data_IF_600468863381
#
_entry.id   IF_600468863381
#
_cell.length_a   1.000
_cell.length_b   1.000
_cell.length_c   1.000
_cell.angle_alpha   90.00
_cell.angle_beta   90.00
_cell.angle_gamma   90.00
#
_symmetry.space_group_name_H-M   'P 1'
#
loop_
_entity.id
_entity.type
_entity.pdbx_description
1 polymer ?
#
# COMPACT_ATOMS: atom_id res chain seq x y z
N UNK A 1 -55.64 13.49 -45.80
CA UNK A 1 -54.18 13.00 -45.13
C UNK A 1 -53.22 14.42 -45.31
N UNK A 2 -53.28 15.55 -44.77
CA UNK A 2 -52.89 16.85 -44.42
C UNK A 2 -50.87 16.04 -44.74
N UNK A 3 -50.46 16.05 -45.10
CA UNK A 3 -48.65 16.00 -45.36
C UNK A 3 -48.31 17.53 -45.01
N UNK A 4 -48.01 17.86 -44.14
CA UNK A 4 -47.30 19.83 -43.37
C UNK A 4 -46.30 19.98 -43.54
N UNK A 5 -45.42 20.13 -44.73
CA UNK A 5 -43.91 19.98 -44.91
C UNK A 5 -43.19 21.02 -44.14
N UNK A 6 -43.88 21.73 -43.08
CA UNK A 6 -43.36 22.54 -42.60
C UNK A 6 -43.86 22.61 -41.01
N UNK A 7 -43.92 21.64 -40.79
CA UNK A 7 -43.33 20.92 -39.05
C UNK A 7 -42.10 21.20 -39.11
N UNK A 8 -41.14 21.81 -39.22
CA UNK A 8 -39.90 22.04 -38.72
C UNK A 8 -40.12 21.75 -37.36
N UNK A 9 -39.21 19.90 -37.10
CA UNK A 9 -38.99 19.90 -35.89
C UNK A 9 -37.91 20.95 -35.46
N UNK A 10 -38.51 21.88 -34.48
CA UNK A 10 -37.67 22.28 -33.57
C UNK A 10 -36.79 21.41 -33.53
N UNK A 11 -35.55 21.29 -33.69
CA UNK A 11 -34.53 20.41 -32.39
C UNK A 11 -34.15 21.47 -31.83
N UNK A 12 -34.90 21.35 -30.60
CA UNK A 12 -34.76 21.89 -29.07
C UNK A 12 -33.46 21.62 -28.97
N UNK A 13 -32.59 22.43 -28.60
CA UNK A 13 -31.54 22.05 -27.76
C UNK A 13 -31.43 21.28 -26.63
N UNK A 14 -31.13 20.20 -26.36
CA UNK A 14 -30.97 18.98 -25.57
C UNK A 14 -30.27 19.86 -23.99
N UNK A 15 -31.90 20.31 -23.08
CA UNK A 15 -31.07 20.64 -21.78
C UNK A 15 -30.79 19.55 -21.22
N UNK A 16 -29.46 19.70 -21.04
CA UNK A 16 -29.22 18.52 -19.71
C UNK A 16 -29.89 19.11 -18.50
N UNK A 17 -30.73 18.23 -17.35
CA UNK A 17 -30.47 18.39 -16.29
C UNK A 17 -29.68 18.79 -15.00
N UNK A 18 -28.30 18.85 -15.81
CA UNK A 18 -27.51 19.15 -14.66
C UNK A 18 -25.87 20.18 -15.38
N UNK A 19 -25.31 20.95 -15.33
CA UNK A 19 -24.55 21.58 -15.85
C UNK A 19 -23.27 20.60 -16.35
N UNK A 20 -22.90 20.57 -17.31
CA UNK A 20 -21.37 19.17 -18.20
C UNK A 20 -20.06 19.97 -17.22
N UNK A 21 -19.75 20.86 -16.71
CA UNK A 21 -19.05 21.11 -16.16
C UNK A 21 -18.92 20.92 -14.28
N UNK A 22 -20.38 21.07 -13.96
CA UNK A 22 -20.44 20.52 -12.97
C UNK A 22 -20.14 19.18 -12.73
N UNK A 23 -20.63 18.50 -13.99
CA UNK A 23 -20.19 16.60 -13.35
C UNK A 23 -18.92 16.69 -14.03
N UNK A 24 -18.01 17.25 -14.44
CA UNK A 24 -17.13 16.98 -14.62
C UNK A 24 -15.97 17.23 -13.78
N UNK A 25 -16.54 18.60 -13.08
CA UNK A 25 -16.10 18.27 -11.39
C UNK A 25 -16.03 17.40 -10.68
N UNK A 26 -17.03 16.90 -10.28
CA UNK A 26 -17.46 15.91 -9.69
C UNK A 26 -16.61 14.53 -10.06
N UNK A 27 -16.37 14.49 -11.22
CA UNK A 27 -16.04 13.01 -11.49
C UNK A 27 -14.22 13.17 -11.52
N UNK A 28 -13.64 14.56 -11.67
CA UNK A 28 -12.73 14.75 -11.10
C UNK A 28 -12.29 13.94 -9.49
N UNK A 29 -13.30 14.40 -8.80
CA UNK A 29 -13.27 14.70 -7.50
C UNK A 29 -13.22 12.66 -7.09
N UNK A 30 -14.29 12.00 -8.04
CA UNK A 30 -14.13 10.74 -7.70
C UNK A 30 -12.96 9.67 -7.91
N UNK A 31 -12.10 10.13 -9.72
CA UNK A 31 -10.77 9.85 -9.64
C UNK A 31 -9.91 9.81 -8.88
N UNK A 32 -9.91 10.82 -7.88
CA UNK A 32 -8.98 11.13 -7.10
C UNK A 32 -9.30 9.97 -5.83
N UNK A 33 -10.18 9.65 -5.43
CA UNK A 33 -10.92 8.89 -4.81
C UNK A 33 -10.65 7.30 -5.05
N UNK A 34 -11.02 7.04 -6.42
CA UNK A 34 -10.85 5.45 -7.01
C UNK A 34 -8.72 5.71 -6.99
N UNK A 35 -7.75 6.37 -7.37
CA UNK A 35 -6.82 6.50 -7.30
C UNK A 35 -6.07 6.54 -6.14
N UNK A 36 -6.67 7.21 -5.04
CA UNK A 36 -6.55 7.05 -3.29
C UNK A 36 -6.88 5.63 -3.05
N UNK A 37 -7.67 5.03 -3.28
CA UNK A 37 -8.34 3.40 -2.90
C UNK A 37 -7.30 2.45 -3.36
N UNK A 38 -6.79 2.34 -4.65
CA UNK A 38 -6.04 1.89 -5.12
C UNK A 38 -4.39 1.78 -5.06
N UNK A 39 -3.83 2.95 -4.48
CA UNK A 39 -2.88 3.51 -4.08
C UNK A 39 -2.78 2.87 -2.32
N UNK A 40 -4.05 2.92 -1.78
CA UNK A 40 -3.83 2.32 -0.63
C UNK A 40 -3.97 1.14 -0.10
N UNK A 41 -4.51 0.08 -0.87
CA UNK A 41 -4.23 -1.37 -0.93
C UNK A 41 -3.33 -1.77 -1.22
N UNK A 42 -2.62 -0.94 -2.54
CA UNK A 42 -1.20 -1.15 -3.03
C UNK A 42 -0.35 -1.55 -1.55
N UNK A 43 -0.38 0.10 -1.23
CA UNK A 43 0.48 0.20 0.01
C UNK A 43 0.86 -0.77 1.28
N UNK A 44 -0.88 -1.28 1.44
CA UNK A 44 -1.24 -2.44 2.43
C UNK A 44 -0.50 -3.53 1.96
N UNK A 45 -0.47 -4.24 0.79
CA UNK A 45 -0.14 -5.21 0.27
C UNK A 45 1.73 -4.92 0.41
N UNK A 46 2.18 -3.92 -0.17
CA UNK A 46 3.43 -3.89 -0.42
C UNK A 46 4.30 -4.28 1.16
N UNK A 47 3.79 -3.47 1.77
CA UNK A 47 3.63 -3.63 3.49
C UNK A 47 3.69 -4.74 3.84
N UNK A 48 3.00 -5.49 4.08
CA UNK A 48 2.64 -6.86 4.39
C UNK A 48 3.91 -7.65 3.39
N UNK A 49 3.98 -7.61 2.26
CA UNK A 49 5.56 -8.41 1.54
C UNK A 49 6.55 -7.94 2.28
N UNK A 50 6.71 -6.37 2.65
CA UNK A 50 7.78 -6.51 3.37
C UNK A 50 7.84 -7.11 5.22
N UNK A 51 7.08 -7.42 5.49
CA UNK A 51 6.87 -7.82 6.94
C UNK A 51 7.40 -9.74 6.28
N UNK A 52 6.71 -10.23 5.36
CA UNK A 52 7.12 -11.50 5.44
C UNK A 52 8.44 -11.87 4.58
N UNK A 53 9.12 -10.82 3.71
CA UNK A 53 10.20 -11.11 3.28
C UNK A 53 11.25 -10.64 4.72
N UNK A 54 10.88 -9.67 5.44
CA UNK A 54 11.66 -9.64 7.13
C UNK A 54 12.09 -10.90 7.66
N UNK A 55 10.80 -11.89 8.56
CA UNK A 55 10.61 -12.77 8.61
C UNK A 55 11.44 -13.74 8.08
N UNK A 56 11.50 -13.77 7.04
CA UNK A 56 11.87 -15.48 5.87
C UNK A 56 13.48 -14.86 5.84
N UNK A 57 14.33 -13.79 6.14
CA UNK A 57 15.36 -13.33 5.78
C UNK A 57 15.95 -13.85 7.17
N UNK A 58 15.27 -13.52 8.50
CA UNK A 58 15.72 -13.97 9.65
C UNK A 58 15.52 -15.24 9.92
N UNK A 59 14.53 -16.55 9.45
CA UNK A 59 14.57 -17.52 9.57
C UNK A 59 15.84 -17.94 8.87
N UNK A 60 16.18 -17.82 6.96
CA UNK A 60 17.27 -18.00 6.79
C UNK A 60 18.94 -17.71 7.81
N UNK A 61 19.05 -16.71 8.16
CA UNK A 61 19.83 -16.27 8.98
C UNK A 61 20.09 -17.13 10.32
N UNK A 62 18.80 -16.93 11.09
CA UNK A 62 18.98 -18.27 12.27
C UNK A 62 19.40 -19.91 11.86
N UNK A 63 18.78 -20.20 10.63
CA UNK A 63 18.58 -21.79 10.37
C UNK A 63 20.44 -21.61 9.79
N UNK A 64 21.06 -20.68 9.15
CA UNK A 64 22.69 -20.58 8.63
C UNK A 64 23.28 -20.64 10.08
N UNK A 65 23.15 -20.14 11.32
CA UNK A 65 23.87 -19.60 12.38
C UNK A 65 24.05 -21.01 13.37
N UNK A 66 22.80 -21.60 13.09
CA UNK A 66 22.34 -22.57 13.93
C UNK A 66 23.22 -24.37 13.12
N UNK A 67 23.15 -24.33 12.03
CA UNK A 67 24.13 -24.83 10.86
C UNK A 67 25.27 -24.95 11.54
N UNK A 68 26.15 -23.80 11.10
CA UNK A 68 27.92 -22.84 11.11
C UNK A 68 28.20 -23.82 12.66
N UNK A 69 27.31 -23.27 14.14
CA UNK A 69 27.65 -23.79 15.70
C UNK A 69 27.34 -25.17 15.12
N UNK A 70 27.06 -26.04 14.78
CA UNK A 70 26.50 -27.53 14.76
C UNK A 70 27.83 -28.08 13.78
N UNK A 71 28.73 -27.60 12.60
CA UNK A 71 29.30 -27.46 12.23
C UNK A 71 31.09 -27.82 12.92
N UNK A 72 30.76 -26.88 13.58
CA UNK A 72 32.74 -26.60 14.07
C UNK A 72 32.97 -27.47 15.45
N UNK A 73 32.39 -28.22 15.87
CA UNK A 73 32.37 -29.06 17.10
C UNK A 73 33.72 -29.88 17.30
N UNK A 74 34.31 -29.84 16.31
CA UNK A 74 35.78 -31.03 16.08
C UNK A 74 36.81 -29.69 16.40
N UNK A 75 36.82 -28.28 15.99
CA UNK A 75 37.75 -27.74 16.30
C UNK A 75 37.08 -26.59 17.16
N UNK A 76 38.23 -25.96 18.86
CA UNK A 76 37.22 -25.59 19.57
C UNK A 76 37.47 -24.30 19.28
N UNK A 77 38.56 -23.89 18.65
CA UNK A 77 38.44 -22.45 18.04
C UNK A 77 37.81 -21.52 16.99
N UNK A 78 37.14 -22.98 15.88
CA UNK A 78 36.26 -22.59 14.80
C UNK A 78 34.66 -22.39 16.14
N UNK A 79 34.30 -23.56 17.09
CA UNK A 79 32.91 -23.65 17.92
C UNK A 79 32.97 -22.02 18.96
N UNK A 80 34.48 -21.31 19.34
CA UNK A 80 34.13 -20.07 19.55
C UNK A 80 33.30 -19.21 18.89
N UNK A 81 33.93 -18.58 17.62
CA UNK A 81 33.32 -18.26 16.76
C UNK A 81 32.13 -18.35 15.82
N UNK A 82 32.03 -19.69 15.87
CA UNK A 82 30.60 -19.70 15.50
C UNK A 82 29.79 -19.68 16.47
N UNK A 83 29.69 -19.91 17.98
CA UNK A 83 29.10 -19.67 18.87
C UNK A 83 28.91 -18.07 19.29
N UNK A 84 29.95 -17.56 19.25
CA UNK A 84 29.78 -15.93 19.24
C UNK A 84 28.81 -15.00 17.87
N UNK A 85 29.13 -15.76 16.87
CA UNK A 85 28.13 -15.79 15.59
C UNK A 85 26.71 -15.90 16.06
N UNK A 86 26.47 -16.93 16.71
CA UNK A 86 24.87 -17.51 16.86
C UNK A 86 24.48 -16.63 18.01
N UNK A 87 25.09 -16.15 19.04
CA UNK A 87 24.52 -15.07 19.69
C UNK A 87 24.12 -13.90 19.06
N UNK A 88 25.17 -13.24 18.19
CA UNK A 88 24.56 -12.11 17.68
C UNK A 88 23.35 -12.31 16.80
N UNK A 89 23.36 -13.38 16.14
CA UNK A 89 21.92 -13.89 14.67
C UNK A 89 21.00 -13.69 15.99
N UNK A 90 21.10 -14.43 17.16
CA UNK A 90 19.66 -14.39 18.02
C UNK A 90 19.43 -12.92 18.49
N UNK A 91 19.80 -12.37 18.88
CA UNK A 91 19.62 -11.02 19.29
C UNK A 91 19.17 -10.31 17.83
N UNK A 92 19.76 -10.45 16.70
CA UNK A 92 18.96 -9.77 15.25
C UNK A 92 17.75 -10.41 15.03
N UNK A 93 17.50 -11.83 15.68
CA UNK A 93 16.26 -12.30 15.45
C UNK A 93 15.30 -11.65 15.90
N UNK A 94 15.72 -11.39 17.34
CA UNK A 94 14.80 -10.77 18.50
C UNK A 94 14.59 -9.13 17.82
N UNK A 95 15.51 -8.58 17.39
CA UNK A 95 15.03 -7.22 16.90
C UNK A 95 14.29 -7.30 15.26
N UNK A 96 14.48 -8.44 14.28
CA UNK A 96 13.74 -8.05 13.26
C UNK A 96 12.40 -8.61 13.55
N UNK A 97 11.62 -9.30 15.11
CA UNK A 97 10.60 -9.73 15.12
C UNK A 97 9.91 -8.10 15.78
N UNK A 98 10.44 -7.95 16.41
CA UNK A 98 10.06 -6.54 17.17
C UNK A 98 10.28 -5.38 15.85
N UNK A 99 10.67 -5.70 15.06
CA UNK A 99 10.49 -4.51 13.41
C UNK A 99 9.65 -4.88 12.68
N UNK A 100 9.54 -6.22 12.75
CA UNK A 100 7.71 -6.48 12.23
C UNK A 100 6.86 -6.34 12.68
N UNK A 101 6.77 -6.36 14.36
CA UNK A 101 5.34 -5.93 15.48
C UNK A 101 5.33 -4.63 15.10
N UNK A 102 6.38 -3.41 15.17
CA UNK A 102 6.55 -2.38 15.36
C UNK A 102 5.67 -1.73 13.18
N UNK A 103 6.37 -2.57 12.33
CA UNK A 103 5.62 -2.22 11.25
C UNK A 103 4.23 -3.05 11.12
N UNK A 104 3.58 -3.37 11.51
CA UNK A 104 2.21 -4.51 12.00
C UNK A 104 1.31 -2.67 12.13
N UNK A 105 1.45 -2.03 13.85
CA UNK A 105 1.18 -1.57 14.22
C UNK A 105 1.20 -0.19 14.07
N UNK A 106 2.20 0.10 12.88
CA UNK A 106 2.32 1.83 12.69
C UNK A 106 1.94 1.77 11.29
N UNK A 107 1.85 0.86 10.90
CA UNK A 107 2.04 1.21 9.12
C UNK A 107 0.77 0.04 8.46
N UNK A 108 0.67 -1.23 8.98
CA UNK A 108 -0.31 -2.04 8.09
C UNK A 108 -1.40 -2.36 9.00
N UNK A 109 -1.71 -2.04 9.69
CA UNK A 109 -3.56 -1.48 10.82
C UNK A 109 -3.71 -0.28 10.26
N UNK A 110 -3.05 0.94 10.33
CA UNK A 110 -3.74 2.29 9.83
C UNK A 110 -3.98 1.97 8.42
N UNK A 111 -3.55 1.41 7.68
CA UNK A 111 -3.40 1.12 5.76
C UNK A 111 -4.88 0.16 6.08
N UNK A 112 -4.58 -0.94 7.03
CA UNK A 112 -6.38 -2.03 6.79
C UNK A 112 -7.42 -1.10 7.05
N UNK A 113 -7.52 0.12 8.44
CA UNK A 113 -8.29 0.36 8.80
C UNK A 113 -8.79 1.41 7.75
N UNK A 114 -7.90 2.76 7.28
CA UNK A 114 -8.05 3.77 6.29
C UNK A 114 -8.76 2.99 4.99
N UNK A 115 -8.76 1.49 4.05
CA UNK A 115 -9.19 0.70 3.24
C UNK A 115 -10.32 0.36 3.22
N UNK A 116 -11.09 0.31 4.48
CA UNK A 116 -12.57 -0.03 5.30
C UNK A 116 -13.70 1.14 4.67
N UNK A 117 -12.56 2.30 4.86
CA UNK A 117 -13.84 3.87 4.33
C UNK A 117 -14.45 3.83 2.55
N UNK A 118 -13.39 3.04 1.57
CA UNK A 118 -13.69 3.10 0.66
C UNK A 118 -14.85 2.85 0.07
N UNK A 119 -15.41 1.64 0.51
CA UNK A 119 -16.89 1.25 0.11
C UNK A 119 -17.83 1.69 0.23
N UNK A 120 -18.15 2.39 1.23
CA UNK A 120 -19.46 3.15 1.55
C UNK A 120 -19.11 4.17 1.00
N UNK A 121 -18.01 5.08 0.20
CA UNK A 121 -17.80 6.30 0.01
C UNK A 121 -18.27 5.83 -1.72
N UNK A 122 -17.68 4.73 -2.26
CA UNK A 122 -17.99 4.14 -3.54
C UNK A 122 -19.21 3.61 -4.02
N UNK A 123 -20.10 3.28 -3.06
CA UNK A 123 -21.49 3.03 -2.28
C UNK A 123 -22.28 4.42 -2.58
N UNK A 124 -21.93 5.09 -1.96
CA UNK A 124 -23.18 6.72 -2.25
C UNK A 124 -22.62 7.11 -2.62
N UNK A 125 -20.99 7.33 -3.88
CA UNK A 125 -21.44 7.89 -4.97
C UNK A 125 -22.33 7.13 -6.41
N UNK A 126 -22.16 5.89 -6.27
CA UNK A 126 -22.95 5.23 -6.91
C UNK A 126 -24.68 5.52 -7.05
N UNK A 127 -24.97 5.41 -5.68
CA UNK A 127 -26.33 6.04 -5.19
C UNK A 127 -26.51 7.40 -5.75
N UNK A 128 -25.31 8.38 -5.56
CA UNK A 128 -26.08 9.71 -6.17
C UNK A 128 -25.94 9.64 -8.17
N UNK A 129 -25.21 8.91 -8.42
CA UNK A 129 -24.72 9.10 -9.95
C UNK A 129 -26.64 7.87 -10.58
N UNK A 130 -27.28 7.26 -9.65
CA UNK A 130 -28.20 6.54 -9.64
C UNK A 130 -29.40 7.78 -9.91
N UNK A 131 -29.36 8.61 -8.48
CA UNK A 131 -30.59 9.61 -8.39
C UNK A 131 -30.43 10.95 -9.47
N UNK A 132 -28.84 10.89 -9.84
CA UNK A 132 -28.82 11.98 -11.34
C UNK A 132 -29.72 10.88 -12.51
N UNK A 133 -29.52 9.96 -12.58
CA UNK A 133 -30.03 9.35 -13.78
C UNK A 133 -31.51 9.65 -14.09
N UNK A 134 -32.01 9.06 -12.29
CA UNK A 134 -33.50 9.19 -12.16
C UNK A 134 -33.85 10.59 -12.50
N UNK A 135 -33.29 11.59 -11.74
CA UNK A 135 -33.60 13.33 -12.22
C UNK A 135 -33.66 13.64 -13.71
N UNK A 136 -32.59 13.11 -14.48
CA UNK A 136 -32.43 13.39 -16.09
C UNK A 136 -33.66 12.69 -16.62
N UNK A 137 -34.23 11.23 -16.07
CA UNK A 137 -35.03 10.90 -16.89
C UNK A 137 -36.39 11.56 -16.69
N UNK A 138 -36.50 12.15 -15.09
CA UNK A 138 -37.73 13.07 -14.85
C UNK A 138 -37.92 14.37 -15.84
N UNK A 139 -36.73 15.20 -15.90
CA UNK A 139 -36.27 15.92 -16.25
C UNK A 139 -36.83 16.14 -18.47
N UNK A 140 -36.16 14.78 -18.66
CA UNK A 140 -36.81 14.60 -20.01
C UNK A 140 -38.04 14.44 -20.19
N UNK A 141 -38.78 13.58 -19.25
CA UNK A 141 -40.28 13.88 -19.20
C UNK A 141 -41.05 14.57 -19.24
N UNK A 142 -40.52 15.56 -18.67
CA UNK A 142 -41.27 17.12 -17.93
C UNK A 142 -40.74 17.96 -19.51
N UNK A 143 -39.63 18.09 -20.16
CA UNK A 143 -39.44 18.61 -21.37
C UNK A 143 -40.43 18.15 -22.81
N UNK A 144 -40.84 16.77 -22.90
CA UNK A 144 -41.06 16.13 -23.41
C UNK A 144 -42.95 16.36 -23.16
N UNK A 145 -43.00 16.91 -22.08
CA UNK A 145 -44.53 17.03 -22.08
C UNK A 145 -45.23 19.11 -21.87
N UNK A 146 -44.14 19.39 -21.79
CA UNK A 146 -44.12 21.00 -22.18
C UNK A 146 -44.40 21.48 -23.84
N UNK A 147 -43.47 20.36 -24.75
CA UNK A 147 -43.39 20.96 -26.06
C UNK A 147 -44.89 19.85 -26.93
N UNK A 148 -46.01 19.59 -25.81
CA UNK A 148 -47.11 18.75 -26.50
C UNK A 148 -48.07 20.17 -26.26
N UNK A 149 -49.32 20.39 -26.80
CA UNK A 149 -50.21 21.29 -27.39
C UNK A 149 -51.14 20.57 -25.55
N UNK A 150 -51.55 22.45 -25.82
CA UNK A 150 -51.88 22.97 -24.61
C UNK A 150 -53.60 21.75 -24.26
N UNK A 151 -53.70 20.97 -24.06
CA UNK A 151 -54.92 19.64 -24.08
C UNK A 151 -55.18 19.38 -22.47
N UNK A 152 -56.22 20.03 -22.10
CA UNK A 152 -56.70 19.39 -19.94
C UNK A 152 -55.86 18.28 -19.91
N UNK A 153 -55.69 17.14 -20.03
CA UNK A 153 -55.26 16.13 -20.50
C UNK A 153 -53.67 15.93 -20.30
N UNK A 154 -53.22 16.59 -21.81
CA UNK A 154 -51.89 16.68 -21.46
C UNK A 154 -51.00 18.21 -20.02
N UNK A 155 -52.17 19.04 -19.80
CA UNK A 155 -51.63 19.93 -18.62
C UNK A 155 -51.31 19.33 -16.91
N UNK A 156 -52.70 18.47 -16.88
CA UNK A 156 -52.16 17.23 -15.90
C UNK A 156 -51.29 16.40 -16.07
N UNK A 157 -51.04 15.57 -17.12
CA UNK A 157 -49.34 14.95 -17.05
C UNK A 157 -47.94 15.62 -17.23
N UNK A 158 -48.21 17.03 -17.31
CA UNK A 158 -46.99 17.92 -16.78
C UNK A 158 -47.04 18.18 -15.40
N UNK A 159 -48.10 18.33 -14.81
CA UNK A 159 -47.61 18.75 -13.91
C UNK A 159 -47.53 17.73 -12.88
N UNK A 160 -47.99 16.86 -12.93
CA UNK A 160 -47.46 15.43 -12.35
C UNK A 160 -46.00 15.29 -12.87
N UNK A 161 -45.27 15.20 -13.83
CA UNK A 161 -44.44 15.05 -14.15
C UNK A 161 -43.33 16.17 -13.41
N UNK A 162 -43.70 17.36 -13.58
CA UNK A 162 -43.22 18.22 -12.54
C UNK A 162 -42.87 17.85 -11.29
N UNK A 163 -43.84 17.10 -10.51
CA UNK A 163 -43.94 16.93 -9.08
C UNK A 163 -43.23 15.96 -8.84
N UNK A 164 -42.95 15.03 -9.59
CA UNK A 164 -42.30 13.60 -10.30
C UNK A 164 -40.44 14.39 -9.85
N UNK A 165 -40.42 14.94 -11.04
CA UNK A 165 -38.98 15.86 -10.98
C UNK A 165 -38.03 16.49 -10.24
N UNK A 166 -39.20 17.50 -8.87
CA UNK A 166 -38.65 18.42 -8.08
C UNK A 166 -38.56 16.94 -7.20
N UNK A 167 -39.36 15.79 -6.75
CA UNK A 167 -39.00 15.15 -5.57
C UNK A 167 -37.43 14.49 -6.30
N UNK A 168 -37.55 13.77 -7.57
CA UNK A 168 -36.24 13.39 -8.11
C UNK A 168 -34.53 14.00 -7.58
N UNK A 169 -35.22 16.08 -8.07
CA UNK A 169 -34.06 16.59 -8.26
C UNK A 169 -33.38 16.73 -6.62
N UNK A 170 -34.82 16.92 -5.74
CA UNK A 170 -34.16 17.06 -4.13
C UNK A 170 -33.30 15.97 -3.62
N UNK A 171 -33.56 14.96 -3.79
CA UNK A 171 -33.25 13.45 -3.98
C UNK A 171 -31.25 13.41 -4.48
N UNK A 172 -31.70 13.68 -5.79
CA UNK A 172 -30.17 14.07 -6.51
C UNK A 172 -28.97 15.50 -5.49
N UNK A 173 -29.68 16.33 -5.05
CA UNK A 173 -29.29 17.68 -4.78
C UNK A 173 -28.89 17.47 -3.01
N UNK A 174 -29.50 16.81 -2.25
CA UNK A 174 -28.99 15.91 -1.09
C UNK A 174 -27.85 15.51 -1.31
N UNK A 175 -27.92 14.61 -2.16
CA UNK A 175 -26.67 13.30 -2.07
C UNK A 175 -25.39 14.18 -2.45
N UNK A 176 -25.34 14.91 -4.21
CA UNK A 176 -24.81 16.10 -4.46
C UNK A 176 -23.86 16.81 -3.67
N UNK A 177 -24.98 17.45 -2.66
CA UNK A 177 -24.12 18.47 -1.72
C UNK A 177 -23.41 17.78 -0.83
N UNK A 178 -24.11 16.61 -0.08
CA UNK A 178 -22.92 15.91 0.66
C UNK A 178 -21.85 15.52 -0.06
N UNK A 179 -21.87 14.69 -0.91
CA UNK A 179 -20.28 14.36 -1.56
C UNK A 179 -19.68 15.13 -1.93
N UNK A 180 -20.01 16.48 -2.38
CA UNK A 180 -18.99 17.33 -3.00
C UNK A 180 -18.54 17.98 -1.86
N UNK A 181 -19.05 18.06 -0.09
CA UNK A 181 -18.42 18.04 0.76
C UNK A 181 -17.61 17.40 1.57
N UNK A 182 -17.98 16.28 1.28
CA UNK A 182 -17.16 14.89 1.89
C UNK A 182 -15.96 14.33 1.27
N UNK A 183 -16.11 14.41 -0.07
CA UNK A 183 -14.75 13.83 -0.99
C UNK A 183 -13.85 14.43 -0.64
N UNK A 184 -13.51 15.48 -1.03
CA UNK A 184 -12.27 16.54 -0.26
C UNK A 184 -11.73 16.47 0.98
N UNK A 185 -12.84 16.26 1.55
CA UNK A 185 -12.65 16.25 2.91
C UNK A 185 -12.00 14.43 3.64
N UNK A 186 -12.30 13.53 2.99
CA UNK A 186 -11.82 12.56 2.71
C UNK A 186 -10.61 12.29 2.04
N UNK A 187 -10.52 12.86 0.80
CA UNK A 187 -9.33 12.95 0.56
C UNK A 187 -7.80 13.60 1.20
N UNK A 188 -8.02 14.63 1.90
CA UNK A 188 -7.60 15.48 2.72
C UNK A 188 -7.23 14.19 3.67
N UNK A 189 -7.19 13.23 4.60
CA UNK A 189 -7.29 12.34 5.67
C UNK A 189 -5.93 11.98 5.17
N UNK A 190 -5.75 11.43 3.99
CA UNK A 190 -5.02 10.41 3.56
C UNK A 190 -3.84 10.76 4.19
N UNK A 191 -3.33 12.26 4.44
CA UNK A 191 -1.95 13.13 5.21
C UNK A 191 -1.88 11.96 6.21
N UNK A 192 -2.90 12.43 6.97
CA UNK A 192 -2.68 11.89 8.40
C UNK A 192 -2.49 10.69 8.82
N UNK A 193 -2.53 9.70 8.01
CA UNK A 193 -2.32 8.08 7.85
C UNK A 193 -0.92 7.76 7.29
N UNK A 194 -0.96 8.06 6.18
CA UNK A 194 0.08 7.96 4.97
C UNK A 194 1.39 8.59 5.88
N UNK A 195 1.70 9.90 6.14
CA UNK A 195 2.63 10.37 6.53
C UNK A 195 3.18 9.68 7.84
N UNK A 196 2.66 9.79 8.72
CA UNK A 196 3.12 8.89 10.25
C UNK A 196 3.27 7.68 9.98
N UNK A 197 3.08 7.04 9.09
CA UNK A 197 3.00 5.34 8.57
C UNK A 197 4.32 5.28 8.04
N UNK A 198 4.85 5.91 7.11
CA UNK A 198 6.08 6.37 6.56
C UNK A 198 7.13 6.71 7.43
N UNK A 199 6.91 7.43 7.98
CA UNK A 199 7.47 8.06 8.76
C UNK A 199 7.87 7.07 10.05
N UNK A 200 7.16 6.59 10.54
CA UNK A 200 7.67 5.33 11.54
C UNK A 200 8.09 4.10 10.74
N UNK A 201 7.99 3.27 9.52
CA UNK A 201 8.59 2.82 8.88
C UNK A 201 9.94 3.07 9.10
N UNK A 202 10.63 4.51 8.52
CA UNK A 202 11.73 5.13 7.92
C UNK A 202 12.40 4.80 9.19
N UNK A 203 11.75 5.29 10.76
CA UNK A 203 12.26 5.44 11.51
C UNK A 203 12.61 3.57 11.91
N UNK A 204 11.39 3.24 12.07
CA UNK A 204 12.12 1.59 12.66
C UNK A 204 12.55 0.67 11.91
N UNK A 205 13.22 1.12 10.23
CA UNK A 205 14.33 0.70 9.42
C UNK A 205 15.36 1.46 10.06
N UNK A 206 15.84 2.49 10.46
CA UNK A 206 17.23 2.96 10.61
C UNK A 206 17.46 2.63 12.51
N UNK A 207 16.58 2.56 12.87
CA UNK A 207 16.65 2.05 14.19
C UNK A 207 17.16 0.01 14.25
N UNK A 208 16.57 -0.15 13.29
CA UNK A 208 17.18 -1.80 13.33
C UNK A 208 18.89 -1.33 12.58
N UNK A 209 18.97 -0.73 11.83
CA UNK A 209 19.88 -0.98 10.53
C UNK A 209 21.20 -0.42 11.41
N UNK A 210 21.09 0.72 12.78
CA UNK A 210 22.14 1.02 13.78
C UNK A 210 22.65 0.08 14.86
N UNK A 211 21.74 -0.84 15.13
CA UNK A 211 21.68 -1.77 16.35
C UNK A 211 21.90 -3.06 15.79
N UNK A 212 21.92 -3.46 14.55
CA UNK A 212 22.30 -4.45 13.51
C UNK A 212 24.05 -4.17 13.21
N UNK A 213 24.30 -3.17 12.79
CA UNK A 213 25.59 -2.70 12.89
C UNK A 213 26.31 -3.05 13.68
N UNK A 214 26.22 -2.34 15.35
CA UNK A 214 26.90 -2.84 16.29
C UNK A 214 26.52 -4.12 16.41
N UNK A 215 25.73 -4.92 16.71
CA UNK A 215 26.08 -6.24 16.27
C UNK A 215 27.19 -6.82 15.43
N UNK A 216 27.14 -6.38 13.83
CA UNK A 216 28.15 -7.36 13.34
C UNK A 216 29.51 -6.61 13.57
N UNK A 217 29.86 -4.99 14.52
CA UNK A 217 30.58 -4.74 14.33
C UNK A 217 30.99 -5.71 16.16
N UNK A 218 30.78 -6.02 16.59
CA UNK A 218 30.77 -7.31 18.24
C UNK A 218 31.39 -8.18 17.27
N UNK A 219 30.44 -9.12 16.47
CA UNK A 219 30.58 -10.13 15.79
C UNK A 219 32.13 -10.59 15.24
N UNK A 220 32.46 -8.93 14.67
CA UNK A 220 33.80 -8.87 13.81
C UNK A 220 35.02 -8.68 15.03
N UNK A 221 34.48 -8.10 16.08
CA UNK A 221 36.03 -7.68 17.23
C UNK A 221 36.12 -9.44 17.57
N UNK A 222 34.97 -10.24 18.21
CA UNK A 222 35.11 -11.11 18.44
C UNK A 222 35.79 -12.78 17.99
N UNK A 223 36.03 -11.97 16.54
CA UNK A 223 36.43 -13.29 15.07
C UNK A 223 37.48 -12.65 14.81
N UNK A 224 38.08 -11.38 15.20
CA UNK A 224 39.26 -10.84 14.77
C UNK A 224 40.21 -11.05 15.73
N UNK A 225 40.17 -11.79 16.59
CA UNK A 225 40.97 -12.14 17.74
C UNK A 225 41.51 -13.39 17.45
N UNK A 226 40.73 -14.58 16.87
CA UNK A 226 41.49 -16.04 16.70
C UNK A 226 41.98 -16.15 15.08
N UNK A 227 42.10 -15.29 14.34
CA UNK A 227 42.24 -15.43 12.80
C UNK A 227 43.99 -15.25 12.94
N UNK A 228 44.73 -15.60 12.58
CA UNK A 228 46.43 -15.77 12.50
C UNK A 228 46.68 -14.41 11.50
N UNK A 229 47.69 -13.56 11.53
CA UNK A 229 47.90 -12.59 10.84
C UNK A 229 48.21 -13.66 9.53
N UNK A 230 48.69 -12.84 8.02
CA UNK A 230 48.94 -13.56 7.17
C UNK A 230 50.82 -13.63 6.98
N UNK A 231 51.35 -13.20 8.12
CA UNK A 231 52.64 -13.46 8.63
C UNK A 231 53.04 -14.57 9.54
N UNK A 232 51.82 -14.74 10.67
CA UNK A 232 51.88 -16.52 11.41
C UNK A 232 51.32 -16.86 10.79
N UNK A 233 50.67 -16.93 9.40
CA UNK A 233 49.93 -18.48 8.67
C UNK A 233 51.06 -18.74 8.26
N UNK A 234 51.99 -17.58 7.00
CA UNK A 234 53.22 -18.08 6.60
C UNK A 234 54.55 -18.59 7.71
N UNK A 235 54.77 -18.01 8.66
CA UNK A 235 55.73 -18.83 9.58
C UNK A 235 55.32 -20.31 9.72
N UNK A 236 54.10 -20.45 10.33
CA UNK A 236 53.55 -21.75 10.39
C UNK A 236 53.70 -22.98 8.80
N UNK A 237 53.33 -22.14 8.02
CA UNK A 237 53.62 -23.16 6.61
C UNK A 237 55.25 -23.42 6.57
N UNK A 238 56.18 -22.49 6.96
CA UNK A 238 57.31 -22.65 6.83
C UNK A 238 57.67 -23.91 7.60
N UNK A 239 57.87 -23.31 9.25
CA UNK A 239 57.89 -24.41 9.99
C UNK A 239 57.37 -26.26 9.61
N UNK A 240 56.05 -26.17 9.23
CA UNK A 240 55.75 -27.37 8.65
C UNK A 240 56.30 -28.00 7.68
N UNK A 241 56.63 -26.95 6.47
CA UNK A 241 57.73 -27.33 5.92
C UNK A 241 59.31 -27.72 5.56
N UNK A 242 59.53 -26.90 6.99
CA UNK A 242 60.94 -27.61 7.80
C UNK A 242 60.97 -28.93 7.89
N UNK A 243 59.36 -29.19 9.16
CA UNK A 243 59.51 -30.80 9.61
C UNK A 243 58.91 -31.17 8.87
N UNK A 244 58.27 -31.76 7.58
CA UNK A 244 58.53 -32.43 6.41
C UNK A 244 59.78 -32.53 6.20
N UNK A 245 60.72 -31.75 5.81
CA UNK A 245 62.22 -31.84 4.81
C UNK A 245 63.11 -32.52 6.25
N UNK A 246 62.96 -32.31 7.70
CA UNK A 246 63.65 -32.77 8.69
C UNK A 246 63.33 -34.49 8.44
N UNK A 247 62.06 -34.94 8.27
CA UNK A 247 61.24 -36.26 7.98
C UNK A 247 61.95 -36.73 6.79
N UNK A 248 62.17 -36.16 5.67
CA UNK A 248 63.10 -37.03 4.44
C UNK A 248 64.49 -37.99 5.25
N UNK A 249 64.34 -39.24 5.30
CA UNK A 249 65.60 -40.00 5.18
C UNK A 249 66.67 -39.75 4.61
N UNK A 250 66.89 -38.54 2.85
CA UNK A 250 67.66 -38.51 2.35
C UNK A 250 68.43 -37.36 3.17
N UNK A 251 69.25 -37.93 4.55
CA UNK A 251 70.46 -37.40 4.59
C UNK A 251 71.13 -37.81 5.62
N UNK A 252 71.89 -38.30 5.38
CA UNK A 252 73.23 -38.57 5.91
C UNK A 252 73.95 -39.76 4.56
N UNK A 253 74.53 -39.60 3.08
CA UNK A 253 75.38 -39.74 2.83
C UNK A 253 76.59 -38.70 2.26
#
# INVERSE_FOLDING_TARGET
MSWNPFQKHVIMPRTNAISKMEEKEFEKEVRRIEMLQENSRKLYKDMKNVQEALSDQSKIESKLANEMSSSGRDNDELKVLFDAWYAQVTILTSLTGEQVTNIQKTFTEPMKKFTQYFPSTLQAISKRNQSLFEYSKCFSKVEKYQGRERTGSNVVKLENSKRMMDKCRKEYETQQKILKLSLPQFYETRVDYVRPSLHSFIQNRLNYATEAHKRYEQAANSICVIIPSDEDCIEGIEKNLCDIKALSITADD
#
